data_IF_863980648754
#
_entry.id   IF_863980648754
#
_cell.length_a   1.000
_cell.length_b   1.000
_cell.length_c   1.000
_cell.angle_alpha   90.00
_cell.angle_beta   90.00
_cell.angle_gamma   90.00
#
_symmetry.space_group_name_H-M   'P 1'
#
loop_
_entity.id
_entity.type
_entity.pdbx_description
1 polymer ?
#
# COMPACT_ATOMS: atom_id res chain seq x y z
N UNK A 1 -14.10 -18.10 11.58
CA UNK A 1 -14.50 -17.46 10.35
C UNK A 1 -13.80 -16.78 9.49
N UNK A 2 -13.24 -17.05 8.14
CA UNK A 2 -12.39 -16.79 7.59
C UNK A 2 -12.57 -14.93 6.79
N UNK A 3 -12.02 -14.42 6.58
CA UNK A 3 -12.01 -12.57 6.30
C UNK A 3 -13.29 -12.60 5.28
N UNK A 4 -13.63 -13.58 4.40
CA UNK A 4 -14.36 -13.67 3.59
C UNK A 4 -15.75 -13.47 3.94
N UNK A 5 -16.11 -14.74 4.91
CA UNK A 5 -17.33 -14.48 5.99
C UNK A 5 -17.61 -13.70 6.42
N UNK A 6 -16.71 -13.01 7.35
CA UNK A 6 -16.95 -11.97 7.90
C UNK A 6 -17.16 -10.41 7.08
N UNK A 7 -16.93 -10.39 6.06
CA UNK A 7 -17.15 -9.39 5.25
C UNK A 7 -18.47 -9.27 4.48
N UNK A 8 -18.27 -10.32 4.00
CA UNK A 8 -20.18 -11.03 3.21
C UNK A 8 -21.12 -10.83 4.56
N UNK A 9 -21.01 -11.15 5.97
CA UNK A 9 -21.95 -10.89 7.07
C UNK A 9 -22.39 -9.72 6.90
N UNK A 10 -21.16 -8.75 7.21
CA UNK A 10 -21.52 -8.09 7.22
C UNK A 10 -21.82 -6.81 6.38
N UNK A 11 -21.58 -6.65 4.89
CA UNK A 11 -22.13 -5.87 4.01
C UNK A 11 -23.79 -6.43 3.90
N UNK A 12 -24.28 -8.09 4.39
CA UNK A 12 -25.58 -8.62 4.21
C UNK A 12 -26.37 -7.62 5.49
N UNK A 13 -25.99 -7.45 6.48
CA UNK A 13 -26.45 -7.06 7.71
C UNK A 13 -26.68 -5.98 7.23
N UNK A 14 -25.60 -4.92 7.23
CA UNK A 14 -25.79 -3.51 6.50
C UNK A 14 -27.15 -3.34 5.43
N UNK A 15 -27.05 -4.00 4.48
CA UNK A 15 -27.97 -3.74 3.45
C UNK A 15 -29.13 -3.98 3.75
N UNK A 16 -29.81 -5.25 4.94
CA UNK A 16 -31.09 -5.72 5.41
C UNK A 16 -31.41 -4.71 6.14
N UNK A 17 -30.42 -4.51 7.07
CA UNK A 17 -30.27 -3.10 8.17
C UNK A 17 -30.95 -1.91 7.08
N UNK A 18 -30.47 -0.98 6.32
CA UNK A 18 -31.24 -0.24 5.32
C UNK A 18 -32.41 -0.57 4.90
N UNK A 19 -32.46 -1.88 4.31
CA UNK A 19 -33.80 -1.97 3.75
C UNK A 19 -34.76 -2.34 4.66
N UNK A 20 -34.56 -3.07 5.90
CA UNK A 20 -36.13 -2.85 6.77
C UNK A 20 -36.26 -1.64 7.45
N UNK A 21 -35.16 -0.22 7.37
CA UNK A 21 -36.07 0.74 7.87
C UNK A 21 -36.58 1.65 7.02
N UNK A 22 -35.81 1.55 5.63
CA UNK A 22 -37.01 2.11 4.48
C UNK A 22 -38.21 1.23 4.32
N UNK A 23 -38.11 0.22 4.01
CA UNK A 23 -39.75 -0.50 3.94
C UNK A 23 -40.18 -0.27 4.79
N UNK A 24 -39.79 -0.26 6.47
CA UNK A 24 -40.71 0.50 7.30
C UNK A 24 -41.25 1.71 7.44
N UNK A 25 -40.48 2.89 7.17
CA UNK A 25 -40.92 4.15 6.85
C UNK A 25 -41.86 3.71 5.49
N UNK A 26 -41.78 2.97 4.52
CA UNK A 26 -42.90 3.43 3.32
C UNK A 26 -44.22 2.33 4.29
N UNK A 27 -43.66 1.60 4.85
CA UNK A 27 -45.08 0.86 4.98
C UNK A 27 -45.38 1.70 6.27
N UNK A 28 -45.49 2.66 7.31
CA UNK A 28 -45.87 3.76 7.95
C UNK A 28 -46.30 4.96 7.33
N UNK A 29 -45.63 5.32 5.99
CA UNK A 29 -46.47 5.91 5.37
C UNK A 29 -47.35 5.92 4.59
N UNK A 30 -47.80 5.06 4.07
CA UNK A 30 -48.50 4.47 3.70
C UNK A 30 -49.78 3.97 4.30
N UNK A 31 -49.52 3.34 5.41
CA UNK A 31 -50.68 3.22 5.96
C UNK A 31 -51.28 4.49 6.66
N UNK A 32 -50.89 5.36 7.11
CA UNK A 32 -51.55 6.58 7.55
C UNK A 32 -51.81 7.07 6.59
N UNK A 33 -51.40 7.45 5.41
CA UNK A 33 -52.23 7.80 3.95
C UNK A 33 -53.38 7.64 3.80
N UNK A 34 -53.36 5.95 4.11
CA UNK A 34 -54.72 5.25 3.62
C UNK A 34 -55.50 5.57 4.21
N UNK A 35 -55.15 5.94 5.75
CA UNK A 35 -56.23 5.98 6.49
C UNK A 35 -57.13 7.58 6.91
N UNK A 36 -56.01 8.27 6.40
CA UNK A 36 -56.28 9.96 6.15
C UNK A 36 -57.47 9.97 5.05
N UNK A 37 -56.82 9.40 3.80
CA UNK A 37 -57.85 9.17 2.85
C UNK A 37 -59.25 8.34 3.20
N UNK A 38 -59.24 7.53 3.76
CA UNK A 38 -60.52 7.20 4.56
C UNK A 38 -61.27 8.44 5.29
N UNK A 39 -60.38 8.50 6.01
CA UNK A 39 -60.89 9.90 7.21
C UNK A 39 -61.61 11.14 6.34
N UNK A 40 -60.98 11.24 5.09
CA UNK A 40 -61.58 12.27 4.58
C UNK A 40 -62.44 12.08 3.56
N UNK A 41 -62.81 10.92 2.87
CA UNK A 41 -63.77 10.44 2.62
C UNK A 41 -65.18 10.36 3.24
N UNK A 42 -65.27 9.49 4.30
CA UNK A 42 -66.01 9.75 5.72
C UNK A 42 -66.53 11.28 5.82
N UNK A 43 -65.60 12.19 5.75
CA UNK A 43 -65.85 13.50 6.29
C UNK A 43 -66.97 14.23 4.97
N UNK A 44 -66.24 13.90 3.80
CA UNK A 44 -67.17 14.49 2.35
C UNK A 44 -68.34 13.65 2.42
N UNK A 45 -68.64 12.59 2.56
CA UNK A 45 -69.80 11.66 2.54
C UNK A 45 -70.77 12.53 3.54
N UNK A 46 -70.41 12.48 5.14
CA UNK A 46 -71.20 12.92 5.72
C UNK A 46 -71.54 14.56 5.67
N UNK A 47 -70.51 15.15 5.16
CA UNK A 47 -71.09 16.47 4.82
C UNK A 47 -72.21 16.52 3.46
N UNK A 48 -72.19 15.88 2.50
CA UNK A 48 -73.20 15.25 1.27
C UNK A 48 -74.72 15.01 1.88
N UNK A 49 -74.46 14.04 3.03
CA UNK A 49 -75.65 13.27 3.78
C UNK A 49 -76.37 15.21 4.83
N UNK A 50 -75.60 15.52 5.11
CA UNK A 50 -76.06 16.40 5.89
C UNK A 50 -76.80 17.48 4.71
N UNK A 51 -75.89 18.00 4.17
CA UNK A 51 -76.87 18.80 2.89
C UNK A 51 -78.06 18.47 2.13
N UNK A 52 -78.24 17.26 2.39
CA UNK A 52 -79.26 16.53 1.53
C UNK A 52 -80.58 15.87 2.33
N UNK A 53 -79.96 16.09 3.35
CA UNK A 53 -81.67 15.42 4.74
C UNK A 53 -82.26 16.53 5.39
N UNK A 54 -83.71 16.04 4.61
CA UNK A 54 -84.83 16.98 5.46
C UNK A 54 -85.20 16.52 6.21
N UNK A 55 -85.40 17.53 7.75
CA UNK A 55 -86.12 17.53 8.94
C UNK A 55 -87.26 18.17 9.08
N UNK A 56 -88.35 16.99 9.44
CA UNK A 56 -89.68 17.38 9.95
C UNK A 56 -90.19 17.39 11.27
N UNK A 57 -90.31 18.35 11.54
CA UNK A 57 -90.78 18.49 13.05
C UNK A 57 -92.33 17.99 13.22
N UNK A 58 -92.45 17.01 14.06
CA UNK A 58 -93.86 16.25 14.40
C UNK A 58 -94.49 16.88 15.20
N UNK A 59 -95.80 16.80 15.11
CA UNK A 59 -96.94 17.85 15.68
C UNK A 59 -96.57 17.51 17.80
N UNK A 60 -95.62 17.16 18.33
CA UNK A 60 -94.99 16.63 19.31
C UNK A 60 -94.14 17.79 19.42
N UNK A 61 -93.85 19.10 18.67
CA UNK A 61 -91.88 19.42 19.31
C UNK A 61 -91.43 18.37 18.71
N UNK A 62 -91.41 17.49 18.51
CA UNK A 62 -90.17 16.18 18.35
C UNK A 62 -89.31 16.62 16.78
N UNK A 63 -88.11 16.79 16.59
CA UNK A 63 -87.60 16.52 15.68
C UNK A 63 -86.99 15.48 15.05
N UNK A 64 -87.83 15.13 13.80
CA UNK A 64 -87.49 13.58 13.33
C UNK A 64 -86.83 13.54 12.06
N UNK A 65 -85.61 12.83 11.92
CA UNK A 65 -84.69 12.88 10.76
C UNK A 65 -85.88 11.78 9.33
N UNK A 66 -86.72 12.36 8.38
CA UNK A 66 -87.79 11.79 8.15
C UNK A 66 -87.11 11.58 6.50
N UNK A 67 -86.12 11.34 5.93
CA UNK A 67 -85.60 11.26 4.47
C UNK A 67 -84.32 11.38 4.79
N UNK A 68 -83.31 10.48 4.99
CA UNK A 68 -82.50 10.10 4.34
C UNK A 68 -82.50 10.02 2.52
N UNK A 69 -81.57 10.78 2.09
CA UNK A 69 -81.70 10.78 0.32
C UNK A 69 -81.67 9.44 0.02
N UNK A 70 -81.99 8.82 -1.13
CA UNK A 70 -81.50 7.19 -1.55
C UNK A 70 -79.86 7.33 -1.37
N UNK A 71 -79.89 6.68 -0.34
CA UNK A 71 -78.19 6.34 -0.61
C UNK A 71 -77.65 5.72 -1.48
N UNK A 72 -77.90 5.98 -3.02
CA UNK A 72 -76.96 5.09 -3.71
C UNK A 72 -75.34 5.37 -3.39
N UNK A 73 -74.78 5.07 -2.52
CA UNK A 73 -73.63 5.26 -2.02
C UNK A 73 -73.21 3.75 -2.04
N UNK A 74 -72.31 3.79 -2.60
CA UNK A 74 -71.29 2.25 -2.91
C UNK A 74 -71.15 1.37 -1.51
N UNK A 75 -71.43 -0.15 -1.84
CA UNK A 75 -72.07 -1.17 -1.05
C UNK A 75 -71.09 -1.11 0.12
N UNK A 76 -70.25 -0.18 0.63
CA UNK A 76 -69.12 0.07 1.52
C UNK A 76 -69.51 1.16 2.39
N UNK A 77 -70.74 1.65 2.23
CA UNK A 77 -70.21 3.24 3.12
C UNK A 77 -72.01 3.08 4.05
N UNK A 78 -72.03 2.89 5.37
CA UNK A 78 -73.26 2.18 6.16
C UNK A 78 -73.04 3.83 6.94
N UNK A 79 -74.49 3.89 7.25
CA UNK A 79 -74.92 5.33 7.85
C UNK A 79 -75.86 4.94 8.63
N UNK A 80 -75.73 5.66 9.97
CA UNK A 80 -76.69 5.44 10.51
C UNK A 80 -77.41 7.14 11.50
N UNK A 81 -78.43 6.93 11.52
CA UNK A 81 -78.78 8.24 12.62
C UNK A 81 -79.33 7.94 13.84
N UNK A 82 -79.06 8.65 15.00
CA UNK A 82 -79.55 8.07 16.56
C UNK A 82 -79.98 9.55 16.86
N UNK A 83 -81.35 9.74 17.73
CA UNK A 83 -82.07 10.65 17.96
C UNK A 83 -81.12 11.54 19.42
N UNK A 84 -81.92 11.78 20.03
CA UNK A 84 -81.24 12.58 21.66
C UNK A 84 -81.46 11.41 22.54
N UNK A 85 -82.27 10.32 22.31
CA UNK A 85 -82.63 9.12 23.21
C UNK A 85 -81.99 7.98 23.24
N UNK A 86 -81.09 7.85 21.85
CA UNK A 86 -80.65 6.95 22.05
C UNK A 86 -81.38 6.18 20.88
N UNK A 87 -82.33 6.63 20.62
CA UNK A 87 -83.42 5.69 19.67
C UNK A 87 -82.80 5.52 18.44
N UNK A 88 -82.70 5.08 17.38
CA UNK A 88 -82.46 4.84 15.62
C UNK A 88 -83.49 5.29 15.15
N UNK A 89 -83.24 6.56 14.64
CA UNK A 89 -84.70 7.04 13.53
C UNK A 89 -84.50 6.35 11.90
N UNK A 90 -83.34 6.83 11.49
CA UNK A 90 -82.71 6.52 10.31
C UNK A 90 -81.59 5.25 10.20
N UNK A 91 -82.01 4.17 9.33
CA UNK A 91 -80.33 3.90 8.30
C UNK A 91 -80.41 3.38 7.09
N UNK A 92 -79.00 3.25 6.67
CA UNK A 92 -78.67 2.68 5.12
C UNK A 92 -79.37 1.45 5.05
N UNK A 93 -79.99 0.53 3.50
CA UNK A 93 -80.34 -0.26 3.45
C UNK A 93 -79.39 -1.66 4.06
N UNK A 94 -78.00 -1.30 3.56
CA UNK A 94 -76.95 -2.43 3.81
C UNK A 94 -76.86 -2.74 5.30
N UNK A 95 -77.85 -1.51 6.49
CA UNK A 95 -77.46 -2.37 7.96
C UNK A 95 -79.02 -2.65 8.24
N UNK A 96 -79.91 -2.88 7.33
CA UNK A 96 -81.37 -3.43 7.60
C UNK A 96 -80.71 -4.90 8.38
N UNK A 97 -81.76 -4.40 9.99
CA UNK A 97 -81.42 -5.36 10.83
C UNK A 97 -80.35 -5.61 11.97
N UNK A 98 -79.55 -4.67 11.53
CA UNK A 98 -78.52 -3.89 12.47
C UNK A 98 -79.17 -2.73 13.60
N UNK A 99 -79.41 -2.95 14.53
CA UNK A 99 -80.28 -2.09 15.70
C UNK A 99 -79.54 -1.48 16.75
N UNK A 100 -78.19 -1.88 16.64
CA UNK A 100 -77.19 -1.30 17.89
C UNK A 100 -76.03 0.02 16.60
N UNK A 101 -76.13 0.73 17.48
CA UNK A 101 -75.01 1.74 16.71
C UNK A 101 -73.70 1.55 16.71
N UNK A 102 -73.33 2.11 15.55
CA UNK A 102 -72.19 1.39 14.93
C UNK A 102 -70.97 1.85 15.76
N UNK A 103 -71.09 3.11 16.35
CA UNK A 103 -69.99 3.31 17.12
C UNK A 103 -70.64 4.34 18.49
N UNK A 104 -70.70 3.48 19.80
CA UNK A 104 -71.29 3.51 20.89
C UNK A 104 -70.84 4.67 21.45
N UNK A 105 -69.71 4.76 21.43
CA UNK A 105 -68.60 5.60 22.28
C UNK A 105 -68.66 7.04 21.75
N UNK A 106 -68.78 7.40 19.99
CA UNK A 106 -68.73 8.54 19.62
C UNK A 106 -70.35 9.22 19.69
N UNK A 107 -71.69 8.26 20.25
CA UNK A 107 -72.63 9.12 20.63
C UNK A 107 -72.62 10.09 21.78
N UNK A 108 -71.91 9.67 22.60
CA UNK A 108 -71.21 10.66 23.90
C UNK A 108 -70.80 11.74 23.64
N UNK A 109 -69.98 11.58 22.36
CA UNK A 109 -68.97 12.86 22.28
C UNK A 109 -70.21 13.97 21.69
N UNK A 110 -69.73 15.28 21.90
CA UNK A 110 -70.27 16.65 21.86
C UNK A 110 -69.78 17.38 20.59
N UNK A 111 -68.21 16.56 20.08
CA UNK A 111 -67.93 16.63 18.61
C UNK A 111 -67.71 15.75 17.74
N UNK A 112 -66.94 16.26 16.51
CA UNK A 112 -67.00 15.09 14.94
C UNK A 112 -65.69 13.93 15.65
N UNK A 113 -66.32 12.39 16.06
CA UNK A 113 -64.98 11.63 16.36
C UNK A 113 -64.92 10.49 15.13
N UNK A 114 -63.67 10.31 15.31
CA UNK A 114 -63.27 9.00 14.38
C UNK A 114 -63.09 7.62 15.49
N UNK A 115 -63.72 6.51 15.25
CA UNK A 115 -63.25 5.12 15.89
C UNK A 115 -63.35 3.80 15.17
N UNK A 116 -62.76 3.36 15.14
CA UNK A 116 -62.69 2.16 14.35
C UNK A 116 -63.64 0.72 15.39
N UNK A 117 -64.40 0.47 14.98
CA UNK A 117 -65.81 -0.50 15.30
C UNK A 117 -65.35 -1.79 14.47
N UNK A 118 -65.94 -2.83 15.62
CA UNK A 118 -66.16 -4.08 14.52
C UNK A 118 -67.11 -4.43 14.41
N UNK A 119 -67.54 -4.76 13.71
CA UNK A 119 -69.50 -5.49 12.92
C UNK A 119 -69.45 -6.35 12.75
N UNK A 120 -69.35 -7.76 13.49
CA UNK A 120 -69.44 -9.18 13.21
C UNK A 120 -67.77 -9.07 12.93
N UNK A 121 -67.86 -9.93 11.52
CA UNK A 121 -66.23 -9.83 11.12
C UNK A 121 -65.72 -9.06 9.87
N UNK A 122 -66.06 -7.19 10.26
CA UNK A 122 -66.29 -6.45 9.19
C UNK A 122 -65.01 -5.34 10.10
N UNK A 123 -64.40 -4.82 10.09
CA UNK A 123 -63.94 -3.65 10.28
C UNK A 123 -63.76 -2.48 10.18
N UNK A 124 -64.56 -1.43 10.74
CA UNK A 124 -64.89 -0.18 10.21
C UNK A 124 -64.46 1.10 10.97
N UNK A 125 -64.32 2.21 9.70
CA UNK A 125 -63.84 2.82 10.15
C UNK A 125 -65.17 3.85 10.37
N UNK A 126 -65.35 4.68 11.67
CA UNK A 126 -66.70 5.59 11.77
C UNK A 126 -66.24 6.98 12.03
N UNK A 127 -66.92 7.66 11.37
CA UNK A 127 -67.00 9.06 12.29
C UNK A 127 -68.38 9.38 12.64
N UNK A 128 -67.93 10.08 13.83
CA UNK A 128 -69.74 10.29 14.61
C UNK A 128 -69.87 11.72 14.81
N UNK A 129 -70.60 12.73 13.73
CA UNK A 129 -70.85 13.78 13.75
C UNK A 129 -72.35 14.25 14.69
N UNK A 130 -72.50 14.83 15.67
CA UNK A 130 -73.34 15.64 16.74
C UNK A 130 -74.50 16.59 14.97
N UNK A 131 -75.65 16.35 15.11
CA UNK A 131 -76.13 17.49 14.15
C UNK A 131 -77.01 18.29 15.26
N UNK A 132 -76.61 19.36 14.81
CA UNK A 132 -76.72 21.00 15.94
C UNK A 132 -77.98 21.71 15.38
N UNK A 133 -79.05 21.64 15.91
CA UNK A 133 -79.89 22.89 15.90
C UNK A 133 -80.13 23.75 16.57
N UNK A 134 -80.09 25.50 15.93
CA UNK A 134 -80.09 26.41 17.29
C UNK A 134 -79.48 26.13 18.77
N UNK A 135 -77.82 25.26 18.40
CA UNK A 135 -77.07 25.49 19.04
C UNK A 135 -77.26 24.10 20.40
N UNK A 136 -78.46 23.33 19.89
CA UNK A 136 -78.77 22.22 20.68
C UNK A 136 -78.86 21.23 19.80
N UNK A 137 -78.20 20.12 20.27
CA UNK A 137 -77.69 18.50 19.93
C UNK A 137 -79.41 17.61 19.79
N UNK A 138 -79.95 17.56 18.62
CA UNK A 138 -80.99 16.78 18.27
C UNK A 138 -80.68 15.72 17.99
N UNK A 139 -79.59 14.83 16.93
CA UNK A 139 -79.67 13.59 16.36
C UNK A 139 -78.10 13.45 16.34
N UNK A 140 -77.67 12.41 16.00
CA UNK A 140 -76.80 11.98 15.97
C UNK A 140 -76.28 11.24 14.24
N UNK A 141 -75.17 11.93 13.29
CA UNK A 141 -74.88 11.00 12.01
C UNK A 141 -73.58 10.00 12.58
N UNK A 142 -74.15 8.79 12.38
CA UNK A 142 -73.00 7.83 12.19
C UNK A 142 -72.69 7.55 10.55
N UNK A 143 -71.36 7.80 10.46
CA UNK A 143 -70.76 6.93 8.80
C UNK A 143 -69.96 6.57 9.43
N UNK A 144 -70.04 5.00 8.53
CA UNK A 144 -69.02 4.51 8.51
C UNK A 144 -68.63 3.82 7.47
N UNK A 145 -67.19 3.64 7.00
CA UNK A 145 -66.35 2.95 5.43
C UNK A 145 -65.76 1.56 6.12
N UNK A 146 -65.93 0.58 5.04
CA UNK A 146 -64.78 -0.85 5.51
C UNK A 146 -63.73 -0.41 5.30
N UNK A 147 -63.04 -1.14 6.79
CA UNK A 147 -61.14 -1.21 6.46
C UNK A 147 -61.05 -2.39 5.84
N UNK A 148 -61.11 -3.20 5.15
CA UNK A 148 -60.93 -4.47 4.11
C UNK A 148 -60.07 -3.98 3.07
N UNK A 149 -60.55 -2.71 2.77
CA UNK A 149 -59.29 -2.80 1.48
C UNK A 149 -57.99 -2.26 1.86
N UNK A 150 -58.00 -1.30 3.68
CA UNK A 150 -56.90 -0.78 3.39
C UNK A 150 -56.15 -1.88 4.43
N UNK A 151 -56.49 -3.01 5.04
CA UNK A 151 -55.56 -4.00 5.60
C UNK A 151 -55.69 -5.03 4.21
N UNK A 152 -56.07 -4.84 3.53
CA UNK A 152 -55.76 -5.73 2.05
C UNK A 152 -54.40 -4.78 1.38
N UNK A 153 -54.86 -4.11 0.82
CA UNK A 153 -53.40 -3.42 0.85
C UNK A 153 -52.11 -3.45 1.63
N UNK A 154 -52.45 -3.35 2.78
CA UNK A 154 -51.21 -3.40 3.93
C UNK A 154 -51.24 -4.59 3.52
N UNK A 155 -51.78 -5.52 3.93
CA UNK A 155 -50.86 -7.10 3.88
C UNK A 155 -50.11 -7.42 2.67
N UNK A 156 -50.71 -7.11 1.56
CA UNK A 156 -50.13 -7.39 -0.02
C UNK A 156 -49.09 -5.89 -0.12
N UNK A 157 -48.73 -4.90 0.51
CA UNK A 157 -47.31 -3.91 0.70
C UNK A 157 -46.39 -4.75 1.09
N UNK A 158 -46.86 -5.43 2.93
CA UNK A 158 -45.87 -6.24 3.57
C UNK A 158 -45.51 -7.41 3.12
N UNK A 159 -45.91 -8.36 2.26
CA UNK A 159 -45.40 -9.27 1.23
C UNK A 159 -44.88 -8.71 0.77
N UNK A 160 -45.00 -7.39 -0.37
CA UNK A 160 -43.95 -7.36 -0.61
C UNK A 160 -42.85 -6.51 -0.21
N UNK A 161 -42.57 -6.22 0.61
CA UNK A 161 -41.58 -5.49 1.27
C UNK A 161 -40.73 -6.63 1.98
N UNK A 162 -41.66 -7.62 2.29
CA UNK A 162 -40.68 -8.59 3.09
C UNK A 162 -39.93 -9.80 1.81
N UNK A 163 -40.68 -10.02 0.45
CA UNK A 163 -39.60 -10.53 -0.33
C UNK A 163 -38.61 -9.82 -0.96
N UNK A 164 -38.83 -8.36 -1.44
CA UNK A 164 -38.17 -7.29 -1.69
C UNK A 164 -36.57 -8.00 -0.58
N UNK A 165 -36.69 -7.58 0.41
CA UNK A 165 -35.72 -7.28 1.17
C UNK A 165 -35.03 -8.73 0.94
N UNK A 166 -35.67 -10.18 1.37
CA UNK A 166 -35.13 -11.63 1.07
C UNK A 166 -34.14 -11.73 -0.34
N UNK A 167 -35.47 -11.46 -1.60
CA UNK A 167 -34.14 -10.94 -2.93
C UNK A 167 -32.69 -10.40 -2.97
N UNK A 168 -33.08 -9.00 -2.46
CA UNK A 168 -32.24 -7.86 -2.41
C UNK A 168 -31.09 -8.59 -1.01
N UNK A 169 -31.14 -9.36 -0.55
CA UNK A 169 -30.47 -10.01 0.88
C UNK A 169 -29.52 -11.22 -0.17
N UNK A 170 -30.32 -11.08 -0.79
CA UNK A 170 -29.37 -12.92 -1.34
C UNK A 170 -28.76 -12.32 -2.72
N UNK A 171 -28.78 -11.56 -3.81
CA UNK A 171 -28.05 -10.45 -4.42
C UNK A 171 -27.13 -10.03 -3.60
N UNK A 172 -27.09 -9.34 -2.34
CA UNK A 172 -26.36 -8.48 -1.58
C UNK A 172 -25.14 -9.78 -1.48
N UNK A 173 -25.44 -10.99 -1.33
CA UNK A 173 -24.49 -12.03 -0.86
C UNK A 173 -24.07 -12.68 -1.74
N UNK A 174 -24.85 -13.10 -2.98
CA UNK A 174 -24.09 -13.49 -3.98
C UNK A 174 -22.99 -12.45 -4.93
N UNK A 175 -23.27 -10.92 -4.92
CA UNK A 175 -22.26 -10.21 -5.38
C UNK A 175 -20.93 -10.32 -4.12
N UNK A 176 -21.24 -10.00 -3.27
CA UNK A 176 -20.34 -9.83 -2.14
C UNK A 176 -19.34 -11.31 -2.01
N UNK A 177 -20.01 -12.19 -1.97
CA UNK A 177 -19.27 -13.87 -2.78
C UNK A 177 -18.04 -13.87 -3.71
N UNK A 178 -18.76 -13.33 -5.20
CA UNK A 178 -18.32 -12.88 -5.93
C UNK A 178 -17.58 -12.45 -6.03
N UNK A 179 -17.40 -11.11 -6.15
CA UNK A 179 -16.23 -9.91 -5.80
C UNK A 179 -15.22 -10.38 -4.43
N UNK A 180 -15.86 -10.88 -3.23
CA UNK A 180 -14.37 -11.31 -2.45
C UNK A 180 -13.55 -12.19 -3.05
N UNK A 181 -14.00 -13.50 -3.65
CA UNK A 181 -13.14 -14.63 -4.56
C UNK A 181 -12.64 -13.98 -5.03
N UNK A 182 -13.00 -13.24 -6.28
CA UNK A 182 -11.86 -12.78 -7.10
C UNK A 182 -10.70 -12.13 -6.67
N UNK A 183 -10.81 -11.06 -5.66
CA UNK A 183 -9.86 -10.13 -5.01
C UNK A 183 -9.11 -11.33 -4.13
N UNK A 184 -9.38 -12.31 -3.02
CA UNK A 184 -8.89 -12.45 -2.17
C UNK A 184 -7.94 -14.07 -2.58
N UNK A 185 -8.13 -14.58 -4.05
CA UNK A 185 -7.58 -15.29 -4.88
C UNK A 185 -6.26 -14.96 -4.95
N UNK A 186 -5.62 -13.83 -5.22
CA UNK A 186 -4.58 -13.25 -5.50
C UNK A 186 -3.89 -13.06 -4.40
N UNK A 187 -4.22 -12.66 -3.10
CA UNK A 187 -3.56 -12.76 -2.13
C UNK A 187 -3.45 -13.95 -1.40
N UNK A 188 -3.66 -15.42 -1.49
CA UNK A 188 -4.01 -16.57 -1.71
C UNK A 188 -2.59 -17.17 -2.26
N UNK A 189 -2.25 -16.88 -3.46
CA UNK A 189 -1.15 -16.81 -4.21
C UNK A 189 0.16 -16.65 -3.99
N UNK A 190 -0.02 -15.21 -3.64
CA UNK A 190 0.60 -14.39 -3.24
C UNK A 190 1.55 -14.90 -1.68
N UNK A 191 0.64 -15.00 -1.06
CA UNK A 191 1.19 -16.07 -0.02
C UNK A 191 1.74 -17.13 0.50
N UNK A 192 1.58 -18.10 -0.43
CA UNK A 192 1.69 -19.52 -1.01
C UNK A 192 2.79 -19.77 -1.42
N UNK A 193 3.10 -18.36 -2.45
CA UNK A 193 4.21 -18.48 -3.11
C UNK A 193 5.30 -18.12 -2.81
N UNK A 194 5.39 -16.78 -1.84
CA UNK A 194 6.13 -16.21 -0.68
C UNK A 194 6.69 -17.26 0.82
N UNK A 195 5.70 -18.51 1.33
CA UNK A 195 6.10 -19.27 1.35
C UNK A 195 6.49 -20.49 1.24
N UNK A 196 6.48 -20.84 -0.41
CA UNK A 196 7.78 -21.39 -1.18
C UNK A 196 8.47 -20.94 -1.36
N UNK A 197 8.84 -19.44 -1.85
CA UNK A 197 10.27 -18.90 -1.50
C UNK A 197 11.12 -19.29 -0.30
N UNK A 198 10.59 -19.02 0.91
CA UNK A 198 11.15 -19.18 2.04
C UNK A 198 11.42 -20.57 2.60
N UNK A 199 10.80 -21.52 2.14
CA UNK A 199 11.33 -23.35 2.24
C UNK A 199 12.30 -23.74 0.83
N UNK A 200 12.13 -22.94 -0.43
CA UNK A 200 12.89 -23.45 -1.02
C UNK A 200 14.46 -22.70 -1.51
N UNK A 201 14.63 -21.55 -0.77
CA UNK A 201 16.09 -21.10 -0.51
C UNK A 201 15.99 -20.30 -2.13
N UNK A 202 15.08 -20.46 -3.11
CA UNK A 202 14.70 -19.79 -4.11
C UNK A 202 13.81 -18.60 -4.65
N UNK A 203 15.04 -17.22 -4.15
CA UNK A 203 14.72 -16.10 -4.72
C UNK A 203 14.41 -14.92 -5.85
N UNK A 204 14.75 -16.52 -7.26
CA UNK A 204 14.19 -16.25 -8.02
C UNK A 204 12.67 -16.00 -8.91
N UNK A 205 12.24 -16.71 -7.91
CA UNK A 205 10.50 -16.58 -8.05
C UNK A 205 9.90 -15.82 -7.84
N UNK A 206 8.82 -15.21 -8.72
CA UNK A 206 8.30 -13.71 -8.62
C UNK A 206 6.87 -14.28 -8.26
N UNK A 207 5.80 -13.32 -7.71
CA UNK A 207 4.63 -13.42 -7.05
C UNK A 207 3.96 -13.31 -8.54
N UNK A 208 3.38 -14.04 -9.52
CA UNK A 208 2.57 -14.07 -10.10
C UNK A 208 0.88 -13.09 -9.89
N UNK A 209 1.13 -12.54 -11.20
CA UNK A 209 -0.30 -11.27 -10.80
C UNK A 209 -0.78 -11.22 -12.02
N UNK A 210 -2.06 -11.36 -12.65
CA UNK A 210 -2.55 -10.64 -13.72
C UNK A 210 -4.02 -10.31 -13.47
N UNK A 211 -3.94 -9.91 -12.35
CA UNK A 211 -4.99 -8.03 -11.80
C UNK A 211 -4.65 -6.90 -12.62
N UNK A 212 -5.29 -5.61 -12.20
CA UNK A 212 -5.16 -4.47 -12.37
C UNK A 212 -3.57 -4.09 -11.97
N UNK A 213 -2.72 -3.50 -12.52
CA UNK A 213 -1.34 -3.60 -12.06
C UNK A 213 -1.25 -1.97 -11.06
N UNK A 214 -3.01 -1.38 -11.33
CA UNK A 214 -2.90 -0.34 -10.26
C UNK A 214 -3.64 -0.17 -9.35
N UNK A 215 -4.15 -1.35 -9.00
CA UNK A 215 -5.03 -1.19 -7.43
C UNK A 215 -3.76 -1.98 -6.46
N UNK A 216 -4.47 -1.70 -5.42
CA UNK A 216 -3.81 -1.94 -4.48
C UNK A 216 -2.60 -3.26 -4.08
N UNK A 217 -3.35 -4.14 -4.47
CA UNK A 217 -3.08 -5.37 -4.32
C UNK A 217 -1.87 -5.40 -5.45
N UNK A 218 -2.28 -5.01 -7.15
CA UNK A 218 -0.65 -4.90 -7.79
C UNK A 218 0.48 -4.53 -7.23
N UNK A 219 0.15 -2.89 -6.78
CA UNK A 219 1.05 -2.20 -5.90
C UNK A 219 1.76 -2.77 -5.18
N UNK A 220 1.38 -3.60 -4.08
CA UNK A 220 2.02 -4.85 -2.78
C UNK A 220 2.37 -5.77 -3.47
N UNK A 221 2.22 -6.05 -4.82
CA UNK A 221 2.99 -7.62 -5.10
C UNK A 221 4.31 -7.00 -5.82
N UNK A 222 4.14 -5.53 -6.85
CA UNK A 222 5.34 -5.03 -7.26
C UNK A 222 6.17 -4.72 -6.37
N UNK A 223 6.02 -3.58 -5.54
CA UNK A 223 6.54 -3.45 -3.86
C UNK A 223 7.67 -5.05 -3.80
N UNK A 224 6.44 -6.14 -3.54
CA UNK A 224 7.05 -7.25 -2.98
C UNK A 224 8.18 -7.73 -3.72
N UNK A 225 7.83 -8.15 -5.22
CA UNK A 225 8.65 -8.16 -6.16
C UNK A 225 9.94 -7.56 -6.18
N UNK A 226 9.86 -6.26 -6.00
CA UNK A 226 11.05 -5.13 -6.57
C UNK A 226 12.11 -5.67 -5.10
N UNK A 227 11.43 -5.87 -3.37
CA UNK A 227 11.94 -6.19 -3.02
C UNK A 227 13.69 -7.83 -3.03
N UNK A 228 12.03 -8.91 -3.56
CA UNK A 228 12.98 -9.97 -4.05
C UNK A 228 14.13 -9.79 -5.15
N UNK A 229 13.69 -9.21 -5.99
CA UNK A 229 14.88 -8.61 -7.07
C UNK A 229 16.44 -7.97 -6.40
N UNK A 230 15.95 -7.49 -5.33
CA UNK A 230 17.03 -6.75 -4.59
C UNK A 230 17.76 -7.70 -3.60
N UNK A 231 16.93 -8.77 -2.60
CA UNK A 231 17.55 -9.80 -1.75
C UNK A 231 18.18 -10.81 -2.96
N UNK A 232 17.95 -11.31 -4.28
CA UNK A 232 18.15 -12.18 -4.62
C UNK A 232 19.64 -11.72 -5.58
N UNK A 233 19.59 -10.61 -6.19
CA UNK A 233 21.03 -9.18 -6.51
C UNK A 233 22.18 -9.84 -5.37
N UNK A 234 21.68 -9.26 -4.08
CA UNK A 234 22.40 -9.14 -2.48
C UNK A 234 23.43 -10.68 -3.01
N UNK A 235 22.43 -11.74 -2.07
CA UNK A 235 22.55 -12.94 -2.42
C UNK A 235 23.44 -13.63 -3.80
N UNK A 236 23.06 -13.52 -4.40
CA UNK A 236 23.98 -14.06 -5.70
C UNK A 236 25.50 -12.96 -5.51
N UNK A 237 25.74 -11.68 -5.34
CA UNK A 237 26.67 -10.93 -5.05
C UNK A 237 27.39 -11.35 -3.83
N UNK A 238 26.64 -12.42 -2.82
CA UNK A 238 27.25 -12.65 -1.74
C UNK A 238 27.63 -13.67 -2.19
N UNK A 239 27.18 -14.61 -2.86
CA UNK A 239 27.99 -16.21 -2.92
C UNK A 239 29.18 -15.69 -3.69
N UNK A 240 29.05 -14.70 -4.63
CA UNK A 240 30.32 -14.71 -5.64
C UNK A 240 31.21 -14.47 -4.95
N UNK A 241 31.35 -13.68 -3.62
CA UNK A 241 32.71 -13.20 -2.90
C UNK A 241 32.77 -13.93 -2.09
N UNK A 242 31.49 -14.95 -1.96
CA UNK A 242 32.58 -16.83 -1.16
C UNK A 242 33.28 -17.24 -1.75
N UNK A 243 32.62 -17.55 -2.92
CA UNK A 243 33.60 -18.08 -4.28
C UNK A 243 35.01 -17.39 -4.63
N UNK A 244 34.85 -16.48 -4.77
CA UNK A 244 36.02 -15.29 -4.67
C UNK A 244 37.24 -15.66 -3.72
N UNK A 245 36.39 -15.22 -2.85
CA UNK A 245 38.01 -15.33 -1.58
C UNK A 245 38.25 -16.68 -1.22
N UNK A 246 37.37 -17.46 -1.75
CA UNK A 246 37.83 -19.02 -1.45
C UNK A 246 38.88 -19.57 -2.43
N UNK A 247 38.63 -18.84 -3.93
CA UNK A 247 39.62 -19.38 -4.78
C UNK A 247 40.79 -18.40 -4.40
N UNK A 248 41.05 -17.63 -4.09
CA UNK A 248 41.95 -16.42 -4.22
C UNK A 248 43.23 -16.88 -2.44
N UNK A 249 42.09 -17.42 -1.61
CA UNK A 249 42.94 -18.29 -0.88
C UNK A 249 43.58 -19.58 -0.64
N UNK A 250 42.78 -20.16 -2.08
CA UNK A 250 43.49 -21.45 -2.23
C UNK A 250 44.69 -21.66 -2.62
N UNK A 251 44.99 -20.93 -3.68
CA UNK A 251 46.10 -20.72 -4.42
C UNK A 251 47.02 -20.49 -3.81
N UNK A 252 47.49 -19.02 -2.67
CA UNK A 252 48.66 -19.07 -2.10
C UNK A 252 48.50 -20.20 -0.99
N UNK A 253 47.82 -21.08 -0.69
CA UNK A 253 47.62 -21.95 0.59
C UNK A 253 48.62 -23.21 -0.86
N UNK A 254 48.63 -23.47 -1.54
CA UNK A 254 48.47 -24.54 -2.36
C UNK A 254 50.34 -24.78 -2.64
N UNK A 255 50.54 -23.04 -2.80
CA UNK A 255 52.15 -22.92 -3.14
C UNK A 255 52.98 -23.40 -1.85
N UNK A 256 52.42 -22.42 -0.77
CA UNK A 256 52.73 -22.89 0.32
C UNK A 256 53.00 -24.14 0.73
N UNK A 257 51.99 -24.93 0.97
CA UNK A 257 51.51 -26.37 0.89
C UNK A 257 52.60 -27.12 -0.17
N UNK A 258 53.11 -26.85 -1.30
CA UNK A 258 54.04 -27.56 -2.31
C UNK A 258 55.37 -27.25 -2.02
N UNK A 259 55.67 -25.92 -1.47
CA UNK A 259 57.17 -25.91 -0.68
C UNK A 259 57.15 -26.56 0.25
N UNK A 260 56.13 -26.50 1.45
CA UNK A 260 57.02 -27.17 2.80
C UNK A 260 56.81 -28.43 2.03
N UNK A 261 56.11 -29.17 1.31
CA UNK A 261 55.88 -30.56 0.90
C UNK A 261 57.32 -30.99 0.22
N UNK A 262 58.17 -30.22 -0.82
CA UNK A 262 59.05 -30.48 -1.38
C UNK A 262 60.10 -30.22 -0.46
N UNK A 263 60.00 -29.15 0.55
CA UNK A 263 61.45 -29.28 1.67
C UNK A 263 61.28 -30.43 2.28
N UNK A 264 60.27 -31.02 2.79
CA UNK A 264 60.80 -32.45 3.47
C UNK A 264 60.73 -33.64 2.98
N UNK A 265 60.39 -33.68 1.53
CA UNK A 265 61.19 -34.68 0.63
C UNK A 265 62.42 -34.60 0.26
N UNK A 266 62.98 -33.85 0.28
CA UNK A 266 64.72 -33.00 0.20
C UNK A 266 65.24 -33.59 1.39
N UNK A 267 64.81 -33.57 2.40
CA UNK A 267 65.08 -33.50 4.05
C UNK A 267 66.15 -32.40 3.95
N UNK A 268 66.34 -31.22 2.56
CA UNK A 268 66.93 -30.27 3.11
C UNK A 268 65.78 -28.59 3.12
N UNK A 269 66.52 -27.55 4.17
CA UNK A 269 65.99 -26.33 4.07
C UNK A 269 66.63 -25.64 2.33
N UNK A 270 65.36 -24.96 1.91
CA UNK A 270 66.01 -24.63 0.09
C UNK A 270 65.52 -23.08 0.53
N UNK A 271 66.28 -21.88 0.60
CA UNK A 271 66.49 -21.18 0.85
C UNK A 271 65.45 -20.24 -0.67
N UNK A 272 65.16 -20.80 -1.94
CA UNK A 272 64.18 -20.00 -2.33
C UNK A 272 62.79 -20.95 -2.47
N UNK A 273 62.33 -21.82 -1.47
CA UNK A 273 61.22 -22.37 -1.18
C UNK A 273 60.51 -21.48 0.15
N UNK A 274 61.73 -21.12 0.52
CA UNK A 274 61.68 -20.33 1.72
C UNK A 274 60.92 -18.88 1.40
N UNK A 275 61.80 -18.06 0.53
CA UNK A 275 61.38 -16.92 0.47
C UNK A 275 60.36 -16.95 -0.76
N UNK A 276 59.75 -17.76 -1.22
CA UNK A 276 58.40 -18.35 -1.87
C UNK A 276 57.40 -18.42 -1.07
N UNK A 277 57.24 -18.94 0.50
CA UNK A 277 56.44 -19.62 1.53
C UNK A 277 56.48 -18.31 1.97
N UNK A 278 57.11 -17.45 2.69
CA UNK A 278 57.19 -15.54 2.62
C UNK A 278 56.35 -14.59 2.42
N UNK A 279 56.94 -14.62 0.93
CA UNK A 279 56.20 -14.19 -0.29
C UNK A 279 54.64 -14.73 -0.45
N UNK A 280 54.25 -15.60 0.00
CA UNK A 280 52.61 -15.98 -0.07
C UNK A 280 51.85 -15.60 1.00
N UNK A 281 52.49 -15.82 2.66
CA UNK A 281 52.28 -15.40 3.78
C UNK A 281 52.14 -13.93 4.20
N UNK A 282 53.08 -12.86 3.01
CA UNK A 282 52.60 -11.36 3.01
C UNK A 282 51.77 -11.10 2.23
N UNK A 283 51.20 -11.84 1.14
CA UNK A 283 50.45 -11.93 0.44
C UNK A 283 49.15 -12.32 0.99
N UNK A 284 48.89 -13.28 1.63
CA UNK A 284 47.80 -13.62 2.25
C UNK A 284 47.42 -12.69 3.36
N UNK A 285 48.10 -11.86 3.73
CA UNK A 285 47.90 -10.99 5.18
C UNK A 285 47.68 -9.90 4.57
N UNK A 286 48.11 -9.25 3.41
CA UNK A 286 47.52 -8.01 2.80
C UNK A 286 46.22 -8.28 1.90
N UNK A 287 45.75 -9.44 1.77
CA UNK A 287 44.22 -9.90 0.87
C UNK A 287 43.44 -9.60 2.26
N UNK A 288 43.89 -10.64 3.45
CA UNK A 288 42.92 -10.84 4.52
C UNK A 288 42.63 -8.91 4.92
N UNK A 289 43.66 -8.30 5.24
CA UNK A 289 43.79 -6.95 5.28
C UNK A 289 42.87 -6.02 4.30
N UNK A 290 42.63 -6.23 3.20
CA UNK A 290 42.34 -5.81 2.35
C UNK A 290 40.66 -6.25 2.22
N UNK A 291 40.28 -7.35 2.76
CA UNK A 291 38.98 -7.83 2.70
C UNK A 291 37.94 -8.04 4.11
N UNK A 292 38.67 -7.28 5.21
CA UNK A 292 38.42 -6.45 6.31
C UNK A 292 37.90 -4.94 6.53
N UNK A 293 38.80 -4.59 5.85
CA UNK A 293 38.99 -3.03 5.24
C UNK A 293 37.58 -2.79 4.44
N UNK A 294 37.59 -3.42 3.61
CA UNK A 294 36.17 -3.54 2.46
C UNK A 294 34.98 -3.85 3.40
N UNK A 295 35.03 -5.32 4.16
CA UNK A 295 34.09 -5.17 4.80
C UNK A 295 33.35 -4.04 5.87
N UNK A 296 34.17 -3.04 6.47
CA UNK A 296 34.13 -2.07 7.55
C UNK A 296 33.56 -1.06 6.37
N UNK A 297 33.89 -1.15 5.46
CA UNK A 297 33.44 0.23 4.61
C UNK A 297 32.21 -0.02 4.37
N UNK A 298 31.84 -0.95 3.56
CA UNK A 298 30.75 -1.44 3.00
C UNK A 298 29.31 -1.67 4.15
N UNK A 299 29.63 -1.75 5.59
CA UNK A 299 28.70 -1.40 6.36
C UNK A 299 28.24 -0.14 6.84
N UNK A 300 29.40 1.03 6.68
CA UNK A 300 29.47 2.08 6.58
C UNK A 300 30.23 1.96 8.31
N UNK A 301 31.01 1.37 8.76
CA UNK A 301 31.25 1.19 10.03
C UNK A 301 33.08 1.09 9.96
N UNK A 302 33.26 1.73 8.59
CA UNK A 302 35.07 2.03 8.64
C UNK A 302 35.23 3.46 9.28
N UNK A 303 36.26 2.66 11.05
CA UNK A 303 36.67 3.85 11.39
C UNK A 303 37.49 5.05 11.26
N UNK A 304 37.22 5.96 10.49
CA UNK A 304 38.13 6.96 9.48
C UNK A 304 38.39 8.53 10.97
N UNK A 305 40.06 8.44 11.08
CA UNK A 305 40.66 9.54 11.41
C UNK A 305 39.93 11.03 11.07
N UNK A 306 39.11 11.49 11.14
CA UNK A 306 39.31 12.48 10.58
C UNK A 306 39.66 14.04 10.92
N UNK A 307 40.61 14.18 10.44
CA UNK A 307 42.00 15.51 10.40
C UNK A 307 42.06 16.34 8.96
N UNK A 308 42.76 17.09 9.24
CA UNK A 308 42.76 18.00 8.08
C UNK A 308 44.23 17.61 7.54
N UNK A 309 44.38 16.99 6.08
CA UNK A 309 45.19 16.67 5.96
C UNK A 309 45.68 17.63 4.71
N UNK A 310 46.56 17.54 4.50
CA UNK A 310 47.52 18.17 3.48
C UNK A 310 47.90 17.06 2.48
N UNK A 311 47.41 17.45 1.08
CA UNK A 311 46.35 16.36 0.26
C UNK A 311 48.49 16.47 -0.30
N UNK A 312 49.28 17.51 -0.78
CA UNK A 312 50.10 17.39 -1.50
C UNK A 312 51.21 17.23 -0.89
N UNK A 313 51.72 16.80 0.61
CA UNK A 313 52.60 16.26 1.41
C UNK A 313 52.48 14.20 1.49
N UNK A 314 51.14 14.10 1.40
CA UNK A 314 50.69 13.08 0.94
C UNK A 314 50.93 12.28 0.38
N UNK A 315 50.62 12.94 -1.10
CA UNK A 315 50.70 12.64 -2.65
C UNK A 315 52.49 12.45 -2.68
N UNK A 316 53.55 13.92 -2.31
CA UNK A 316 54.67 13.61 -2.81
C UNK A 316 55.24 12.33 -2.10
N UNK A 317 54.65 11.77 -1.12
CA UNK A 317 55.23 10.87 0.18
C UNK A 317 55.06 9.79 -0.89
N UNK A 318 53.72 9.50 -1.20
CA UNK A 318 53.52 8.22 -2.07
C UNK A 318 54.05 8.17 -3.29
N UNK A 319 54.43 8.79 -4.10
CA UNK A 319 55.19 9.36 -5.51
C UNK A 319 56.27 8.62 -4.88
N UNK A 320 56.75 9.48 -4.04
CA UNK A 320 58.07 8.65 -3.47
C UNK A 320 58.57 7.36 -3.23
N UNK A 321 57.68 6.63 -2.37
CA UNK A 321 57.53 5.52 -2.39
C UNK A 321 57.08 3.95 -3.77
N UNK A 322 56.20 5.03 -4.61
CA UNK A 322 55.60 4.03 -5.87
C UNK A 322 57.26 4.44 -7.12
N UNK A 323 57.55 5.26 -6.68
CA UNK A 323 58.87 5.62 -7.90
C UNK A 323 59.97 4.52 -7.54
N UNK A 324 60.77 3.74 -6.14
CA UNK A 324 61.06 2.67 -6.06
C UNK A 324 60.80 1.41 -6.67
N UNK A 325 59.01 1.13 -6.40
CA UNK A 325 58.77 0.34 -7.72
C UNK A 325 58.09 0.25 -9.06
N UNK A 326 58.18 1.93 -9.85
CA UNK A 326 58.54 2.03 -11.17
C UNK A 326 60.18 1.65 -11.77
N UNK A 327 60.63 2.01 -11.22
CA UNK A 327 62.36 1.87 -11.34
C UNK A 327 62.58 2.28 -12.30
N UNK A 328 63.50 1.79 -13.51
CA UNK A 328 64.04 1.93 -14.84
C UNK A 328 63.14 1.85 -16.12
N UNK A 329 61.74 1.17 -15.58
CA UNK A 329 60.66 0.58 -16.57
C UNK A 329 59.50 1.54 -16.82
N UNK A 330 59.36 2.39 -16.37
CA UNK A 330 58.50 3.81 -16.31
C UNK A 330 59.08 5.30 -16.18
N UNK A 331 58.61 6.06 -16.58
CA UNK A 331 58.70 7.46 -16.65
C UNK A 331 57.74 8.01 -15.76
N UNK A 332 58.08 8.54 -14.34
CA UNK A 332 56.98 9.03 -13.23
C UNK A 332 56.81 10.42 -13.84
N UNK A 333 55.94 11.15 -13.98
CA UNK A 333 56.23 12.48 -13.86
C UNK A 333 55.42 12.92 -13.18
N UNK A 334 55.62 14.53 -12.74
CA UNK A 334 54.55 15.07 -12.07
C UNK A 334 53.75 16.44 -13.33
N UNK A 335 52.79 16.23 -13.00
CA UNK A 335 51.71 17.22 -13.29
C UNK A 335 51.66 18.78 -12.99
N UNK A 336 50.71 18.96 -12.93
CA UNK A 336 50.00 20.15 -12.29
C UNK A 336 49.51 20.03 -10.51
N UNK A 337 50.77 20.67 -10.04
CA UNK A 337 50.67 20.67 -8.61
C UNK A 337 50.10 21.48 -7.34
N UNK A 338 48.73 21.67 -6.98
CA UNK A 338 48.91 22.51 -5.72
C UNK A 338 48.85 22.45 -4.48
N UNK A 339 48.67 23.46 -3.48
CA UNK A 339 48.98 22.33 -2.51
C UNK A 339 47.36 22.80 -1.28
N UNK A 340 46.44 21.43 -1.28
CA UNK A 340 45.20 21.33 -0.98
C UNK A 340 45.41 20.74 0.25
N UNK A 341 44.50 21.49 1.23
CA UNK A 341 44.04 20.50 2.67
C UNK A 341 42.16 19.99 2.50
N UNK A 342 42.20 18.84 2.77
CA UNK A 342 40.92 17.82 2.48
C UNK A 342 40.70 17.81 4.24
N UNK A 343 39.50 17.36 4.51
CA UNK A 343 39.53 16.35 5.89
C UNK A 343 39.31 15.10 5.78
N UNK A 344 39.64 14.11 6.43
CA UNK A 344 39.68 12.97 6.08
C UNK A 344 41.17 12.20 7.36
N UNK A 345 40.94 10.82 6.11
CA UNK A 345 42.23 9.68 7.12
C UNK A 345 42.98 9.64 6.21
N UNK A 346 44.37 9.68 6.89
CA UNK A 346 45.79 10.62 6.03
C UNK A 346 46.17 8.67 5.63
N UNK A 347 45.88 7.55 6.34
CA UNK A 347 46.48 6.77 6.06
C UNK A 347 45.24 6.00 4.82
N UNK A 348 44.24 6.08 4.91
CA UNK A 348 43.33 5.93 3.99
C UNK A 348 43.51 6.34 2.29
N UNK A 349 43.46 7.77 2.84
CA UNK A 349 43.85 8.90 1.63
C UNK A 349 45.03 8.45 0.80
N UNK A 350 46.24 8.16 1.44
CA UNK A 350 47.57 7.71 0.98
C UNK A 350 47.40 6.08 0.24
N UNK A 351 46.53 5.61 1.04
CA UNK A 351 45.85 4.12 0.56
C UNK A 351 45.50 4.29 -1.04
N UNK A 352 44.41 4.98 -1.33
CA UNK A 352 44.32 5.69 -2.54
C UNK A 352 45.11 6.15 -3.58
N UNK A 353 45.60 6.91 -3.37
CA UNK A 353 46.76 6.92 -4.00
C UNK A 353 47.63 5.83 -4.49
N UNK A 354 48.53 5.35 -3.57
CA UNK A 354 48.78 4.18 -3.92
C UNK A 354 48.50 2.81 -4.71
N UNK A 355 46.94 2.80 -4.50
CA UNK A 355 46.32 1.86 -5.14
C UNK A 355 46.12 2.28 -6.43
N UNK A 356 45.87 3.74 -7.01
CA UNK A 356 45.79 3.98 -7.86
C UNK A 356 47.02 4.22 -8.92
N UNK A 357 48.51 4.70 -8.42
CA UNK A 357 49.43 4.45 -8.90
C UNK A 357 49.97 3.45 -8.84
N UNK A 358 49.87 2.57 -8.39
CA UNK A 358 49.85 1.20 -8.73
C UNK A 358 49.69 0.43 -9.80
N UNK A 359 48.24 0.44 -10.01
CA UNK A 359 47.28 0.27 -11.27
C UNK A 359 48.73 0.92 -12.32
N UNK A 360 48.27 1.74 -12.14
CA UNK A 360 49.20 2.63 -13.39
C UNK A 360 50.35 2.42 -13.30
N UNK A 361 51.29 2.01 -12.92
CA UNK A 361 52.63 1.19 -12.91
C UNK A 361 52.09 -0.24 -13.33
N UNK A 362 51.31 -0.99 -12.80
CA UNK A 362 51.09 -2.51 -13.20
C UNK A 362 50.63 -2.70 -14.76
N UNK A 363 50.29 -1.62 -15.28
CA UNK A 363 49.71 -1.85 -16.46
C UNK A 363 50.16 -1.36 -17.32
N UNK A 364 51.10 0.00 -17.54
CA UNK A 364 51.84 0.67 -18.31
C UNK A 364 52.86 -0.70 -18.96
N UNK A 365 53.24 -0.28 -20.18
CA UNK A 365 54.27 -1.74 -20.29
C UNK A 365 55.27 -0.41 -20.15
N UNK A 366 56.83 -1.20 -20.50
CA UNK A 366 58.00 -0.89 -20.37
C UNK A 366 57.81 0.52 -21.27
N UNK A 367 58.72 1.66 -21.05
CA UNK A 367 59.11 3.14 -21.73
C UNK A 367 57.94 3.54 -21.93
N UNK A 368 56.90 3.41 -20.91
CA UNK A 368 55.70 4.13 -21.11
C UNK A 368 55.89 5.46 -20.09
N UNK A 369 54.65 5.85 -19.76
CA UNK A 369 55.09 7.05 -18.44
C UNK A 369 53.16 7.01 -17.91
N UNK A 370 53.37 7.78 -16.91
CA UNK A 370 52.31 7.57 -16.00
C UNK A 370 52.73 9.33 -15.24
N UNK A 371 51.53 10.02 -15.77
CA UNK A 371 51.46 11.15 -14.83
C UNK A 371 50.42 11.82 -13.48
N UNK A 372 51.27 12.05 -12.66
CA UNK A 372 49.88 12.20 -11.77
C UNK A 372 50.26 13.47 -11.47
N UNK A 373 49.08 14.16 -11.17
CA UNK A 373 48.18 15.50 -10.66
C UNK A 373 48.12 16.06 -9.71
N UNK A 374 47.77 16.91 -8.65
CA UNK A 374 46.81 17.08 -7.78
C UNK A 374 46.63 19.09 -8.12
N UNK A 375 45.10 19.16 -8.41
CA UNK A 375 45.03 21.09 -8.22
C UNK A 375 43.47 20.94 -7.41
N UNK A 376 43.51 22.25 -7.66
CA UNK A 376 42.24 22.57 -6.91
C UNK A 376 41.11 23.33 -7.58
N UNK A 377 39.88 22.70 -8.26
CA UNK A 377 38.77 22.82 -8.87
C UNK A 377 37.70 22.95 -8.67
N UNK A 378 36.81 24.38 -8.88
CA UNK A 378 35.72 24.61 -8.30
C UNK A 378 35.20 23.70 -6.91
N UNK A 379 36.20 24.15 -5.84
CA UNK A 379 36.00 24.06 -4.25
C UNK A 379 36.50 22.74 -4.30
N UNK A 380 36.90 21.76 -4.51
CA UNK A 380 36.90 20.43 -4.67
C UNK A 380 38.92 19.74 -5.30
N UNK A 381 39.45 19.32 -4.33
CA UNK A 381 40.69 18.48 -4.81
C UNK A 381 40.28 17.75 -5.79
N UNK A 382 40.78 17.59 -6.97
CA UNK A 382 41.07 16.96 -8.09
C UNK A 382 42.69 16.34 -8.43
N UNK A 383 42.57 14.95 -7.58
CA UNK A 383 43.87 14.19 -7.87
C UNK A 383 43.28 13.41 -9.17
N UNK A 384 44.50 13.18 -10.24
CA UNK A 384 44.64 12.66 -11.32
C UNK A 384 45.48 11.71 -11.70
N UNK A 385 45.75 10.34 -12.01
CA UNK A 385 46.52 9.42 -12.22
C UNK A 385 46.41 8.94 -13.24
N UNK A 386 47.35 9.28 -14.59
CA UNK A 386 46.99 9.40 -16.15
C UNK A 386 48.08 8.43 -16.50
N UNK A 387 47.90 7.27 -17.19
CA UNK A 387 48.77 6.11 -17.51
C UNK A 387 48.50 6.05 -19.48
N UNK A 388 50.19 5.52 -19.57
CA UNK A 388 49.99 5.24 -21.28
C UNK A 388 49.81 3.64 -21.64
N UNK A 389 49.05 3.15 -20.69
CA UNK A 389 48.82 1.84 -20.83
C UNK A 389 47.84 1.70 -22.16
N UNK A 390 47.06 0.25 -22.18
CA UNK A 390 46.48 -0.06 -23.38
C UNK A 390 44.72 0.54 -23.02
N UNK A 391 44.89 1.07 -21.91
CA UNK A 391 43.34 1.45 -21.91
C UNK A 391 42.53 0.42 -20.95
N UNK A 392 40.90 0.53 -20.89
CA UNK A 392 40.30 -0.12 -19.98
C UNK A 392 39.37 -0.31 -21.46
N UNK A 393 38.59 -1.43 -21.92
CA UNK A 393 37.78 -1.60 -22.66
C UNK A 393 36.50 -0.86 -22.24
N UNK A 394 35.35 -0.71 -23.09
CA UNK A 394 34.05 0.19 -22.64
C UNK A 394 33.18 -1.12 -22.03
N UNK A 395 33.45 -1.82 -22.38
CA UNK A 395 32.59 -3.13 -21.78
C UNK A 395 32.85 -3.54 -20.42
N UNK A 396 34.19 -3.05 -19.75
CA UNK A 396 34.90 -3.24 -18.37
C UNK A 396 34.45 -1.91 -17.58
N UNK A 397 34.49 -1.01 -18.17
CA UNK A 397 34.34 0.51 -17.54
C UNK A 397 33.27 0.24 -16.55
N UNK A 398 32.11 -0.48 -16.42
CA UNK A 398 30.71 -0.38 -14.95
C UNK A 398 31.26 -1.53 -14.03
N UNK A 399 32.25 -2.54 -14.49
CA UNK A 399 33.05 -2.88 -13.60
C UNK A 399 34.06 -2.92 -12.82
N UNK A 400 34.93 -2.52 -12.85
CA UNK A 400 36.29 -2.25 -12.83
C UNK A 400 36.38 -1.20 -11.14
N UNK A 401 35.21 -0.97 -10.49
CA UNK A 401 35.33 -1.10 -9.28
C UNK A 401 34.81 -2.02 -8.39
N UNK A 402 33.66 -3.44 -9.53
CA UNK A 402 33.91 -4.63 -8.75
C UNK A 402 34.82 -4.59 -7.93
N UNK A 403 34.56 -5.82 -6.52
CA UNK A 403 35.22 -6.48 -6.23
C UNK A 403 36.12 -7.89 -6.87
N UNK A 404 37.59 -8.11 -6.96
CA UNK A 404 37.66 -9.23 -7.79
C UNK A 404 37.85 -9.25 -9.61
N UNK A 405 37.47 -7.74 -9.38
CA UNK A 405 36.90 -7.54 -10.90
C UNK A 405 38.34 -7.55 -11.67
N UNK A 406 38.56 -8.59 -12.67
CA UNK A 406 39.99 -8.21 -13.22
C UNK A 406 39.48 -8.05 -15.04
N UNK A 407 39.95 -7.53 -15.83
CA UNK A 407 39.60 -7.43 -17.31
C UNK A 407 40.17 -8.65 -17.80
N UNK A 408 39.41 -9.92 -19.08
CA UNK A 408 39.96 -11.08 -19.32
C UNK A 408 41.15 -10.75 -20.00
N UNK A 409 41.45 -9.58 -20.39
CA UNK A 409 43.01 -9.91 -21.04
C UNK A 409 44.13 -9.40 -20.26
N UNK A 410 43.46 -8.45 -18.82
CA UNK A 410 44.74 -8.65 -17.55
C UNK A 410 44.92 -10.38 -16.62
N UNK A 411 44.23 -11.08 -17.20
CA UNK A 411 44.48 -13.10 -16.93
C UNK A 411 45.45 -13.13 -16.98
N UNK A 412 45.70 -13.09 -18.50
CA UNK A 412 46.69 -12.98 -19.68
C UNK A 412 47.85 -13.37 -19.48
N UNK A 413 47.89 -11.44 -19.32
CA UNK A 413 49.65 -10.89 -19.56
C UNK A 413 50.29 -10.67 -18.29
N UNK A 414 49.66 -11.26 -16.96
CA UNK A 414 50.24 -10.65 -15.68
C UNK A 414 51.04 -12.34 -15.42
N UNK A 415 52.11 -12.90 -16.16
CA UNK A 415 52.82 -13.97 -15.51
C UNK A 415 53.09 -14.21 -13.90
N UNK A 416 53.29 -12.95 -13.18
CA UNK A 416 53.63 -12.37 -11.82
C UNK A 416 52.60 -12.41 -10.85
N UNK A 417 51.32 -12.65 -11.54
CA UNK A 417 50.27 -13.00 -10.40
C UNK A 417 49.79 -11.77 -9.00
N UNK A 418 50.41 -10.97 -9.73
CA UNK A 418 50.31 -9.64 -8.24
C UNK A 418 49.04 -8.76 -8.59
N UNK A 419 48.40 -9.71 -7.51
CA UNK A 419 47.35 -8.12 -7.12
C UNK A 419 45.61 -9.02 -7.38
N UNK A 420 45.18 -8.70 -5.86
CA UNK A 420 43.78 -9.57 -5.76
C UNK A 420 42.54 -8.85 -6.55
N UNK A 421 42.90 -8.00 -7.51
CA UNK A 421 41.02 -6.82 -7.91
C UNK A 421 40.77 -6.40 -6.63
N UNK A 422 41.03 -6.27 -5.54
CA UNK A 422 40.56 -5.86 -4.54
C UNK A 422 40.82 -3.98 -4.50
N UNK A 423 42.14 -3.79 -5.41
CA UNK A 423 43.08 -1.77 -4.87
C UNK A 423 41.40 -0.59 -5.65
N UNK A 424 41.03 -1.19 -6.49
CA UNK A 424 40.43 -0.05 -7.15
C UNK A 424 39.10 -0.33 -6.00
N UNK A 425 38.51 -1.24 -6.19
CA UNK A 425 37.20 -1.26 -5.29
C UNK A 425 37.62 -0.61 -3.81
N UNK A 426 38.45 -0.76 -2.67
CA UNK A 426 39.21 0.02 -2.12
C UNK A 426 39.29 1.45 -1.98
N UNK A 427 40.08 1.97 -3.01
CA UNK A 427 39.87 3.30 -3.54
C UNK A 427 38.53 4.21 -3.70
N UNK A 428 37.54 2.90 -4.25
CA UNK A 428 36.24 3.62 -4.57
C UNK A 428 35.72 3.94 -3.38
N UNK A 429 35.17 2.43 -2.45
CA UNK A 429 35.14 3.23 -0.88
C UNK A 429 35.47 4.19 0.07
N UNK A 430 37.30 4.21 0.02
CA UNK A 430 37.45 5.40 0.60
C UNK A 430 37.13 6.84 0.42
N UNK A 431 37.28 6.98 -1.12
CA UNK A 431 36.74 8.16 -1.53
C UNK A 431 35.49 8.52 -1.20
N UNK A 432 34.48 7.83 -1.22
CA UNK A 432 32.40 7.58 -0.87
C UNK A 432 32.81 7.92 0.35
N UNK A 433 33.18 7.26 0.94
CA UNK A 433 32.90 7.17 3.00
C UNK A 433 33.74 9.05 3.38
N UNK A 434 34.99 9.20 2.47
CA UNK A 434 35.77 10.99 2.40
C UNK A 434 34.28 11.67 1.75
N UNK A 435 33.32 11.61 1.96
CA UNK A 435 32.35 12.28 0.33
C UNK A 435 32.61 12.70 -0.83
N UNK A 436 33.75 12.44 -1.66
CA UNK A 436 34.30 12.12 -2.54
C UNK A 436 33.45 11.19 -3.95
N UNK A 437 34.38 11.92 -5.24
CA UNK A 437 34.03 10.94 -6.39
C UNK A 437 35.12 10.31 -7.12
N UNK A 438 35.18 9.24 -8.08
CA UNK A 438 35.96 8.72 -8.27
C UNK A 438 35.77 8.63 -10.05
N UNK A 439 36.01 9.00 -11.04
CA UNK A 439 35.95 8.63 -12.22
C UNK A 439 36.82 8.24 -13.12
N UNK A 440 36.87 7.81 -14.00
CA UNK A 440 37.84 7.32 -15.38
C UNK A 440 37.48 7.29 -16.24
N UNK A 441 38.31 8.00 -17.44
CA UNK A 441 38.81 8.51 -18.39
C UNK A 441 39.31 7.98 -19.35
N UNK A 442 39.80 7.65 -20.60
CA UNK A 442 40.45 7.40 -21.67
C UNK A 442 41.50 8.28 -21.95
N UNK A 443 42.76 8.11 -21.78
CA UNK A 443 43.65 8.81 -22.02
C UNK A 443 44.12 8.70 -23.88
N UNK A 444 44.25 10.19 -24.29
CA UNK A 444 44.68 10.20 -25.81
C UNK A 444 46.20 9.98 -25.86
N UNK A 445 47.05 9.39 -26.75
CA UNK A 445 46.30 8.26 -27.94
C UNK A 445 45.78 7.43 -27.37
N UNK A 446 46.67 6.70 -26.18
CA UNK A 446 46.49 5.19 -25.64
C UNK A 446 46.67 5.47 -23.97
N UNK A 447 45.64 5.12 -22.88
CA UNK A 447 45.94 4.71 -21.83
C UNK A 447 44.61 5.13 -21.10
N UNK A 448 44.60 5.47 -19.62
CA UNK A 448 43.64 5.78 -19.04
C UNK A 448 43.92 6.89 -17.72
N UNK A 449 42.92 7.37 -17.72
CA UNK A 449 42.66 8.03 -16.40
C UNK A 449 42.03 8.47 -15.25
N UNK A 450 42.43 8.06 -14.09
CA UNK A 450 41.56 7.87 -12.99
C UNK A 450 41.20 9.60 -12.05
N UNK A 451 40.96 9.99 -12.15
CA UNK A 451 40.23 10.95 -11.51
C UNK A 451 39.80 11.26 -10.36
N UNK A 452 39.83 11.49 -8.81
CA UNK A 452 39.18 11.73 -7.37
C UNK A 452 39.42 13.05 -7.15
N UNK A 453 38.27 13.27 -6.92
CA UNK A 453 37.33 14.66 -6.44
C UNK A 453 37.01 14.46 -4.79
N UNK A 454 37.39 15.10 -3.77
CA UNK A 454 37.35 15.42 -2.51
C UNK A 454 36.86 16.67 -2.40
N UNK A 455 36.42 17.01 -1.19
CA UNK A 455 35.78 18.42 -1.09
C UNK A 455 37.01 19.10 -0.52
N UNK A 456 37.32 20.05 -0.66
CA UNK A 456 38.53 20.93 0.45
C UNK A 456 38.20 21.49 1.67
N UNK A 457 39.19 21.26 2.27
CA UNK A 457 38.91 21.94 3.79
C UNK A 457 39.67 23.59 4.11
N UNK A 458 39.01 24.14 4.48
CA UNK A 458 39.58 25.58 5.00
C UNK A 458 40.91 25.35 6.46
N UNK A 459 40.87 24.15 6.60
CA UNK A 459 41.61 23.73 7.73
C UNK A 459 41.02 23.42 9.30
N UNK A 460 40.00 23.58 9.18
CA UNK A 460 38.68 22.62 10.50
C UNK A 460 37.90 21.52 9.57
N UNK A 461 38.17 20.57 10.12
CA UNK A 461 37.06 19.61 10.01
C UNK A 461 35.78 19.53 10.82
N UNK A 462 34.81 20.26 10.13
CA UNK A 462 33.36 20.22 10.99
C UNK A 462 32.87 19.13 11.08
N UNK A 463 32.37 19.00 12.82
CA UNK A 463 31.46 18.13 13.05
C UNK A 463 30.53 17.44 11.78
N UNK A 464 30.48 18.39 11.12
CA UNK A 464 29.16 17.70 9.72
C UNK A 464 29.83 16.22 8.54
N UNK A 465 31.25 16.11 8.95
CA UNK A 465 31.60 14.86 8.40
C UNK A 465 31.23 14.29 9.16
N UNK A 466 31.39 13.84 10.96
CA UNK A 466 31.25 12.92 11.55
C UNK A 466 29.77 11.71 11.95
N UNK A 467 28.83 12.54 11.15
CA UNK A 467 27.32 12.46 11.55
C UNK A 467 26.65 11.50 10.12
N UNK A 468 27.40 11.88 9.17
CA UNK A 468 26.81 10.85 7.93
C UNK A 468 27.70 9.82 7.41
N UNK A 469 28.25 8.74 8.44
CA UNK A 469 28.46 7.41 8.33
C UNK A 469 28.04 6.46 9.00
#
# INVERSE_FOLDING_TARGET
MSLRSRLAVLYTAIVGGILLLFGAAIYIIVSVALVNQIDASLLQATREIIQTTRIETSNGGDMRVVILPPLDFSTDVFVQVWGRENNLQAQSANLSGFGSPLDPAGLLSGQAVFHNTTIGTAQLRVVTVPLMLSGRRFASLQVGASLSFVYGTQSILLAVLIIGVIISMAFANLAGWLSTRQTLASLATATETALQITHADDLSRRIPYDGPVNDEIGQLIQAFNKTLSRLENLFNTQRRFQADVGHELRTPLTVIKGNVDLMRHMNQTDPESLDSIESEVDRLTRLVGDLLLLAQAESGKLPLAWNPVELDSLFLEAIQQMRVLARDKISMKLGDFDQVTVCGDPDRLKQVIVNLIGNAIKYTPTGGEVIVSLGKEEGKARLTVSDSGPGIPTEDLPYIFERFYRGEKSRTRSRDGKGFGLGLSIAYWIVRNHHGTIDVAPRQPTGTTFCVWLPVSDGECKEEFQQAG
#
